data_IF_497878781615
#
_entry.id   IF_497878781615
#
_cell.length_a   1.000
_cell.length_b   1.000
_cell.length_c   1.000
_cell.angle_alpha   90.00
_cell.angle_beta   90.00
_cell.angle_gamma   90.00
#
_symmetry.space_group_name_H-M   'P 1'
#
loop_
_entity.id
_entity.type
_entity.pdbx_description
1 polymer ?
#
# COMPACT_ATOMS: atom_id res chain seq x y z
N UNK A 1 6.63 -17.42 16.18
CA UNK A 1 5.64 -17.25 16.47
C UNK A 1 4.85 -16.27 15.55
N UNK A 2 4.01 -17.38 14.45
CA UNK A 2 3.08 -17.16 13.91
C UNK A 2 1.52 -17.38 14.01
N UNK A 3 1.18 -15.90 14.19
CA UNK A 3 -0.36 -15.74 14.77
C UNK A 3 -1.22 -15.47 13.75
N UNK A 4 -2.90 -15.94 13.62
CA UNK A 4 -3.90 -15.74 12.69
C UNK A 4 -4.02 -14.46 12.33
N UNK A 5 -3.90 -13.30 13.36
CA UNK A 5 -4.05 -11.78 12.88
C UNK A 5 -3.32 -11.26 13.62
N UNK A 6 -3.17 -9.88 12.29
CA UNK A 6 -2.45 -8.99 13.07
C UNK A 6 -2.90 -8.53 14.59
N UNK A 7 -3.71 -7.91 14.33
CA UNK A 7 -4.14 -7.51 15.86
C UNK A 7 -3.50 -8.77 16.99
N UNK A 8 -3.58 -9.83 16.75
CA UNK A 8 -2.72 -10.92 17.80
C UNK A 8 -1.05 -10.74 18.13
N UNK A 9 -1.11 -9.85 17.26
CA UNK A 9 0.89 -9.79 17.23
C UNK A 9 0.66 -8.49 17.81
N UNK A 10 0.27 -7.59 17.33
CA UNK A 10 0.33 -6.33 18.32
C UNK A 10 -0.21 -6.70 19.63
N UNK A 11 -1.14 -7.16 20.05
CA UNK A 11 -1.60 -7.45 21.56
C UNK A 11 -0.34 -8.14 22.23
N UNK A 12 0.28 -9.18 21.26
CA UNK A 12 1.61 -9.78 21.61
C UNK A 12 2.68 -8.77 22.02
N UNK A 13 2.63 -7.95 21.12
CA UNK A 13 3.69 -7.19 21.43
C UNK A 13 3.71 -6.13 22.21
N UNK A 14 3.03 -5.76 23.01
CA UNK A 14 1.89 -4.57 24.13
C UNK A 14 2.49 -5.77 25.52
N UNK A 15 1.81 -6.82 24.89
CA UNK A 15 2.17 -7.47 26.24
C UNK A 15 3.39 -7.84 26.76
N UNK A 16 4.89 -7.61 26.25
CA UNK A 16 5.96 -8.28 26.48
C UNK A 16 5.83 -9.88 26.22
N UNK A 17 5.22 -10.02 25.06
CA UNK A 17 5.46 -11.80 24.65
C UNK A 17 6.28 -11.64 23.51
N UNK A 18 6.35 -11.03 22.99
CA UNK A 18 7.66 -10.58 21.76
C UNK A 18 8.35 -9.68 21.61
N UNK A 19 9.47 -9.42 21.43
CA UNK A 19 10.45 -8.31 21.53
C UNK A 19 10.00 -7.45 20.16
N UNK A 20 9.77 -8.23 18.80
CA UNK A 20 9.70 -7.39 17.51
C UNK A 20 8.57 -7.72 16.98
N UNK A 21 8.34 -7.19 16.02
CA UNK A 21 7.43 -7.19 14.96
C UNK A 21 7.48 -6.88 13.72
N UNK A 22 7.65 -7.68 12.60
CA UNK A 22 7.12 -6.99 11.24
C UNK A 22 5.58 -6.59 10.88
N UNK A 23 5.38 -5.24 10.54
CA UNK A 23 3.86 -4.78 10.42
C UNK A 23 4.23 -3.32 9.43
N UNK A 24 3.26 -3.31 8.95
CA UNK A 24 2.76 -2.44 8.34
C UNK A 24 3.08 -0.82 9.12
N UNK A 25 3.93 0.27 8.55
CA UNK A 25 3.91 1.71 8.80
C UNK A 25 3.01 2.30 9.71
N UNK A 26 1.66 2.23 8.62
CA UNK A 26 0.44 2.27 8.87
C UNK A 26 -0.55 1.91 10.29
N UNK A 27 0.27 0.59 10.75
CA UNK A 27 -0.35 0.26 11.80
C UNK A 27 0.13 0.11 13.54
N UNK A 28 1.64 0.47 13.07
CA UNK A 28 2.57 0.81 14.02
C UNK A 28 1.91 2.03 14.21
N UNK A 29 1.93 3.24 13.65
CA UNK A 29 1.84 4.31 13.56
C UNK A 29 -0.33 4.89 14.37
N UNK A 30 -0.79 4.17 14.03
CA UNK A 30 -2.03 3.92 14.38
C UNK A 30 -2.22 3.41 15.83
N UNK A 31 -1.32 2.48 15.72
CA UNK A 31 -1.41 1.50 17.45
C UNK A 31 0.01 2.43 18.34
N UNK A 32 0.28 3.58 17.78
CA UNK A 32 1.45 4.16 18.61
C UNK A 32 2.54 3.55 18.86
N UNK A 33 2.92 2.80 18.58
CA UNK A 33 4.06 1.69 18.45
C UNK A 33 5.55 2.70 18.55
N UNK A 34 6.81 1.94 18.93
CA UNK A 34 7.71 2.57 18.53
C UNK A 34 8.10 1.54 17.11
N UNK A 35 8.80 2.04 16.23
CA UNK A 35 9.13 1.16 14.68
C UNK A 35 10.47 2.05 14.40
N UNK A 36 11.09 1.04 13.39
CA UNK A 36 12.37 1.16 12.96
C UNK A 36 11.81 0.78 11.38
N UNK A 37 12.10 2.32 10.25
CA UNK A 37 12.08 1.78 8.86
C UNK A 37 12.81 1.16 8.67
N UNK A 38 12.32 -0.18 7.57
CA UNK A 38 13.12 -0.51 6.92
C UNK A 38 13.52 -0.20 5.68
N UNK A 39 14.87 -0.40 4.91
CA UNK A 39 15.26 -0.07 4.12
C UNK A 39 14.42 -0.30 2.82
N UNK A 40 14.07 0.67 1.61
CA UNK A 40 13.87 0.28 0.56
C UNK A 40 13.92 -0.91 -0.20
N UNK A 41 15.15 -1.54 -0.10
CA UNK A 41 15.34 -2.83 -0.82
C UNK A 41 14.51 -4.54 -0.18
N UNK A 42 13.76 -4.00 1.10
CA UNK A 42 13.22 -4.78 1.93
C UNK A 42 11.89 -4.67 2.50
N UNK A 43 11.74 -3.33 2.32
CA UNK A 43 10.14 -3.25 3.28
C UNK A 43 9.04 -2.94 2.46
N UNK A 44 9.56 -3.51 0.53
CA UNK A 44 8.73 -3.66 0.12
C UNK A 44 7.33 -2.55 -0.80
N UNK A 45 8.30 -1.39 -0.62
CA UNK A 45 7.48 -0.29 -0.81
C UNK A 45 7.71 0.34 -2.56
N UNK A 46 8.43 0.08 -2.88
CA UNK A 46 9.36 0.27 -3.94
C UNK A 46 8.74 -0.27 -5.72
N UNK A 47 7.71 -0.37 -6.47
CA UNK A 47 7.54 -0.81 -7.31
C UNK A 47 8.65 -0.93 -8.50
N UNK A 48 9.82 -0.36 -8.33
CA UNK A 48 11.09 -0.34 -9.18
C UNK A 48 11.44 -1.44 -9.00
N UNK A 49 11.42 -2.15 -7.71
CA UNK A 49 12.34 -3.16 -6.90
C UNK A 49 11.64 -4.43 -7.28
N UNK A 50 10.41 -4.52 -7.83
CA UNK A 50 10.00 -5.95 -8.03
C UNK A 50 10.13 -6.76 -8.37
N UNK A 51 11.64 -6.85 -9.32
CA UNK A 51 12.49 -8.13 -9.51
C UNK A 51 13.26 -8.68 -8.49
N UNK A 52 13.60 -7.75 -7.49
CA UNK A 52 14.67 -8.20 -6.46
C UNK A 52 13.54 -8.64 -5.51
N UNK A 53 11.88 -8.14 -5.44
CA UNK A 53 11.24 -8.28 -4.47
C UNK A 53 11.12 -9.89 -4.54
N UNK A 54 10.85 -10.53 -6.24
CA UNK A 54 10.70 -11.81 -6.81
C UNK A 54 11.44 -12.70 -5.91
N UNK A 55 12.57 -12.40 -5.79
CA UNK A 55 13.81 -13.41 -5.19
C UNK A 55 13.73 -14.03 -3.85
N UNK A 56 12.40 -13.14 -3.38
CA UNK A 56 12.41 -13.82 -1.42
C UNK A 56 10.90 -14.98 -1.88
N UNK A 57 10.97 -15.68 -1.39
CA UNK A 57 9.65 -17.07 -1.58
C UNK A 57 9.70 -17.53 -0.15
N UNK A 58 8.20 -17.31 0.13
CA UNK A 58 7.72 -17.95 1.02
C UNK A 58 6.72 -19.30 0.58
N UNK A 59 7.10 -20.36 1.22
CA UNK A 59 6.38 -22.07 0.90
C UNK A 59 5.43 -21.98 1.22
N UNK A 60 4.20 -21.91 1.38
CA UNK A 60 2.86 -22.27 2.05
C UNK A 60 2.24 -23.48 1.94
N UNK A 61 0.97 -23.95 2.58
CA UNK A 61 0.26 -24.85 2.67
C UNK A 61 -0.26 -24.78 0.57
N UNK A 62 -1.04 -23.37 0.25
CA UNK A 62 -1.69 -23.15 -0.95
C UNK A 62 -0.28 -23.05 -2.11
N UNK A 63 0.96 -23.07 -1.76
CA UNK A 63 2.06 -23.06 -3.08
C UNK A 63 2.90 -21.90 -2.40
N UNK A 64 3.77 -21.94 -3.41
CA UNK A 64 4.98 -20.60 -2.78
C UNK A 64 4.52 -18.85 -3.49
N UNK A 65 4.51 -18.42 -2.56
CA UNK A 65 3.92 -17.07 -2.41
C UNK A 65 5.59 -16.42 -3.12
N UNK A 66 6.09 -15.59 -4.21
CA UNK A 66 7.36 -14.33 -4.38
C UNK A 66 6.73 -13.22 -3.82
N UNK A 67 7.97 -12.64 -3.15
CA UNK A 67 7.54 -11.70 -2.74
C UNK A 67 7.38 -10.11 -3.86
N UNK A 68 6.62 -9.26 -3.22
CA UNK A 68 5.83 -8.61 -4.90
C UNK A 68 5.61 -6.90 -3.95
N UNK A 69 5.75 -5.78 -4.69
CA UNK A 69 5.36 -4.48 -3.99
C UNK A 69 4.18 -4.54 -3.49
N UNK A 70 4.29 -3.79 -1.89
CA UNK A 70 2.83 -3.60 -1.19
C UNK A 70 2.30 -2.15 -1.62
N UNK A 71 1.40 -2.43 -2.46
CA UNK A 71 0.78 -0.88 -3.00
C UNK A 71 -0.92 -1.15 -2.82
N UNK A 72 -1.45 -0.01 -2.51
CA UNK A 72 -2.66 0.34 -1.55
C UNK A 72 -3.70 0.66 -3.49
N UNK A 73 -4.76 0.44 -4.36
CA UNK A 73 -5.06 0.83 -5.81
C UNK A 73 -6.40 1.53 -5.17
N UNK A 74 -7.34 2.30 -6.09
CA UNK A 74 -8.17 3.02 -5.70
C UNK A 74 -9.12 2.87 -7.66
N UNK A 75 -10.07 2.36 -7.86
CA UNK A 75 -10.82 2.15 -8.71
C UNK A 75 -11.86 2.19 -9.04
N UNK A 76 -12.63 2.99 -10.04
CA UNK A 76 -14.04 3.20 -10.28
C UNK A 76 -14.67 1.92 -10.63
N UNK A 77 -16.30 1.87 -9.89
CA UNK A 77 -16.59 0.46 -10.35
C UNK A 77 -17.32 1.04 -11.91
N UNK A 78 -17.34 0.21 -12.72
CA UNK A 78 -17.91 0.67 -13.98
C UNK A 78 -19.57 0.30 -13.70
N UNK A 79 -19.80 1.37 -14.56
CA UNK A 79 -21.88 1.16 -14.82
C UNK A 79 -22.27 2.05 -13.22
N UNK A 80 -21.77 2.54 -12.38
CA UNK A 80 -21.86 3.36 -11.16
C UNK A 80 -22.87 4.53 -11.42
N UNK A 81 -23.76 4.74 -10.97
CA UNK A 81 -24.77 5.50 -11.15
C UNK A 81 -24.58 6.73 -10.56
N UNK A 82 -23.49 6.83 -9.82
CA UNK A 82 -22.54 8.30 -9.25
C UNK A 82 -21.02 8.29 -9.95
N UNK A 83 -20.84 7.87 -11.11
CA UNK A 83 -19.39 7.71 -11.31
C UNK A 83 -18.41 9.42 -10.90
N UNK A 84 -19.69 10.56 -11.51
CA UNK A 84 -19.24 11.85 -11.32
C UNK A 84 -19.04 12.20 -9.78
N UNK A 85 -19.51 11.45 -9.16
CA UNK A 85 -19.36 11.43 -7.61
C UNK A 85 -17.71 10.32 -7.45
N UNK A 86 -17.41 9.69 -7.83
CA UNK A 86 -16.24 8.88 -7.88
C UNK A 86 -15.22 9.38 -8.42
N UNK A 87 -15.52 10.08 -9.78
CA UNK A 87 -14.14 10.59 -10.20
C UNK A 87 -14.34 11.90 -8.94
N UNK A 88 -14.57 12.59 -8.31
CA UNK A 88 -14.12 13.07 -7.70
C UNK A 88 -13.60 13.12 -6.51
N UNK A 89 -14.00 11.55 -5.75
CA UNK A 89 -13.48 11.33 -4.51
C UNK A 89 -11.89 10.66 -5.17
N UNK A 90 -11.86 10.40 -6.37
CA UNK A 90 -10.62 9.78 -6.39
C UNK A 90 -9.54 10.77 -6.55
N UNK A 91 -10.16 12.18 -7.74
CA UNK A 91 -9.56 13.36 -7.97
C UNK A 91 -8.90 14.18 -6.43
N UNK A 92 -9.70 14.16 -5.19
CA UNK A 92 -9.36 14.09 -3.72
C UNK A 92 -7.96 13.40 -3.06
N UNK A 93 -8.72 12.24 -3.47
CA UNK A 93 -7.55 11.24 -3.28
C UNK A 93 -6.53 11.18 -3.07
N UNK A 94 -6.24 11.50 -4.45
CA UNK A 94 -4.96 11.73 -5.25
C UNK A 94 -4.86 12.83 -5.36
N UNK A 95 -5.09 14.07 -5.04
CA UNK A 95 -5.14 15.55 -4.60
C UNK A 95 -4.32 15.86 -3.55
N UNK A 96 -3.59 16.85 -3.44
CA UNK A 96 -2.57 17.41 -2.15
C UNK A 96 -3.63 16.64 -0.83
N UNK A 97 -4.20 16.97 -0.88
CA UNK A 97 -5.52 16.66 0.31
C UNK A 97 -5.43 15.81 1.05
N UNK A 98 -5.68 14.61 -0.10
CA UNK A 98 -5.75 13.00 0.09
C UNK A 98 -4.55 13.08 0.77
N UNK A 99 -3.41 13.33 -0.45
CA UNK A 99 -1.96 12.70 -0.24
C UNK A 99 -1.76 12.86 1.59
N UNK A 100 -1.88 14.15 1.84
CA UNK A 100 -1.53 14.58 3.56
C UNK A 100 -2.18 13.85 4.25
N UNK A 101 -3.55 13.38 4.44
CA UNK A 101 -3.99 12.06 5.14
C UNK A 101 -3.52 10.71 4.97
N UNK A 102 -3.35 10.66 3.63
CA UNK A 102 -2.25 9.33 3.94
C UNK A 102 -1.03 9.41 4.29
N UNK A 103 -0.68 10.43 4.10
CA UNK A 103 1.05 10.62 4.45
C UNK A 103 0.46 9.95 6.53
N UNK A 104 -0.38 11.27 6.78
CA UNK A 104 -0.49 11.52 8.02
C UNK A 104 -0.48 10.24 9.25
N UNK A 105 -1.33 9.47 7.98
CA UNK A 105 -1.76 7.85 8.67
C UNK A 105 -0.72 6.79 8.37
N UNK A 106 0.32 7.07 7.99
CA UNK A 106 1.63 6.16 7.82
C UNK A 106 1.61 5.41 6.32
N UNK A 107 1.10 5.92 5.13
CA UNK A 107 1.01 4.97 4.12
C UNK A 107 2.33 5.73 3.34
N UNK A 108 2.69 5.11 2.31
CA UNK A 108 3.80 5.54 1.48
C UNK A 108 2.51 6.52 0.65
N UNK A 109 3.40 7.34 0.14
CA UNK A 109 2.81 8.33 -1.63
C UNK A 109 3.68 8.77 -2.35
N UNK A 110 2.61 8.05 -3.62
CA UNK A 110 2.93 8.47 -5.00
C UNK A 110 2.68 9.24 -5.51
N UNK A 111 3.59 10.51 -6.01
CA UNK A 111 3.27 11.92 -6.37
C UNK A 111 3.93 12.01 -7.36
N UNK A 112 3.60 11.92 -9.05
CA UNK A 112 2.26 10.93 -9.13
C UNK A 112 1.68 10.13 -8.61
N UNK A 113 0.51 9.62 -8.71
CA UNK A 113 -0.16 8.39 -8.68
C UNK A 113 0.04 7.42 -9.98
N UNK A 114 0.49 6.18 -9.61
CA UNK A 114 0.63 5.53 -10.77
C UNK A 114 -0.67 4.79 -11.28
N UNK A 115 -1.30 4.61 -12.58
CA UNK A 115 -2.12 4.29 -13.24
C UNK A 115 -1.87 2.87 -14.38
N UNK A 116 -1.87 1.83 -13.76
CA UNK A 116 -1.51 0.72 -15.56
C UNK A 116 -3.15 0.75 -16.37
N UNK A 117 -3.79 1.77 -16.67
CA UNK A 117 -4.72 1.73 -17.92
C UNK A 117 -5.33 3.23 -17.92
N UNK A 118 -4.00 4.35 -18.10
CA UNK A 118 -4.39 5.62 -18.05
C UNK A 118 -4.92 6.05 -19.54
N UNK A 119 -5.12 5.21 -20.42
CA UNK A 119 -5.71 5.47 -21.43
C UNK A 119 -7.47 5.39 -21.45
N UNK A 120 -7.79 4.45 -20.41
CA UNK A 120 -9.13 4.38 -19.73
C UNK A 120 -10.19 5.19 -18.51
N UNK A 121 -8.99 6.08 -18.44
CA UNK A 121 -9.29 6.73 -17.20
C UNK A 121 -10.09 8.36 -17.68
N UNK A 122 -10.71 8.97 -17.14
CA UNK A 122 -11.59 10.20 -16.95
C UNK A 122 -10.25 11.32 -17.63
N UNK A 123 -10.92 12.10 -18.17
CA UNK A 123 -9.68 13.10 -18.50
C UNK A 123 -8.98 14.12 -17.43
N UNK A 124 -10.43 14.32 -16.19
CA UNK A 124 -10.06 15.11 -15.17
C UNK A 124 -8.86 14.44 -14.13
N UNK A 125 -8.95 13.39 -14.09
CA UNK A 125 -7.47 12.05 -13.23
C UNK A 125 -6.47 12.01 -13.92
N UNK A 126 -6.38 12.27 -15.69
CA UNK A 126 -4.85 11.81 -16.08
C UNK A 126 -3.77 12.52 -16.12
N UNK A 127 -4.44 13.95 -15.24
CA UNK A 127 -3.40 14.73 -15.62
C UNK A 127 -2.41 14.91 -13.53
N UNK A 128 -3.52 13.78 -12.82
CA UNK A 128 -2.70 13.25 -11.58
C UNK A 128 -1.74 12.05 -11.43
N UNK A 129 -1.39 10.99 -12.51
CA UNK A 129 -0.93 10.27 -12.90
C UNK A 129 -0.01 10.11 -13.46
N UNK A 130 0.71 8.87 -13.37
CA UNK A 130 1.30 8.14 -14.55
C UNK A 130 1.73 6.62 -14.57
N UNK A 131 1.69 6.47 -15.95
CA UNK A 131 2.16 4.92 -16.66
C UNK A 131 2.57 4.21 -15.04
N UNK A 132 1.98 2.86 -14.73
CA UNK A 132 2.56 2.28 -14.02
C UNK A 132 4.15 1.73 -14.43
N UNK A 133 5.34 1.71 -13.84
CA UNK A 133 6.45 1.08 -14.28
C UNK A 133 6.54 -0.34 -14.80
N UNK A 134 6.78 -0.25 -16.02
CA UNK A 134 6.98 -1.46 -16.78
C UNK A 134 8.21 -2.61 -16.13
N UNK A 135 7.97 -3.42 -15.84
CA UNK A 135 8.82 -4.69 -14.69
C UNK A 135 9.59 -5.38 -15.74
#
# INVERSE_FOLDING_TARGET
>A
NMRDTETSLISALQLGQIDYLAIYRSDALQHHLKFIDLPGKINLSDPAQAAYYQQGIVHTKNGDLAGKPIVYAVTMVNGSTNAGVAEKYVALLLGPQGQAVMKNNGFGEFNPAFAVHVEAMPAGLKKLVEPWPAS
#
